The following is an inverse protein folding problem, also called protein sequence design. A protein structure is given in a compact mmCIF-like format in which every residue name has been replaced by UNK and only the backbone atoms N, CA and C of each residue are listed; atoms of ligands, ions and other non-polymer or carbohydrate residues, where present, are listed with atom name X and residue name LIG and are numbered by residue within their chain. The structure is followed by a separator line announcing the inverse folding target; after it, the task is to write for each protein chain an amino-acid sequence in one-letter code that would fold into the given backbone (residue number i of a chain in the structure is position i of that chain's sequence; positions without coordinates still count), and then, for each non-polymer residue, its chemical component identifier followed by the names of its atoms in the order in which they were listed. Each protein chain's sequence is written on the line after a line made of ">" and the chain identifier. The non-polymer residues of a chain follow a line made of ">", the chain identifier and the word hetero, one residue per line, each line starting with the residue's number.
data_IF_967105868627
#
_entry.id   IF_967105868627
#
_cell.length_a   1.000
_cell.length_b   1.000
_cell.length_c   1.000
_cell.angle_alpha   90.00
_cell.angle_beta   90.00
_cell.angle_gamma   90.00
#
_symmetry.space_group_name_H-M   'P 1'
#
loop_
_entity.id
_entity.type
_entity.pdbx_description
1 polymer ?
#
# COMPACT_ATOMS: atom_id res chain seq x y z
N UNK A 1 9.28 19.90 -21.60
CA UNK A 1 9.45 20.67 -20.56
C UNK A 1 10.50 20.53 -19.57
N UNK A 2 11.20 21.29 -18.69
CA UNK A 2 12.10 21.15 -17.57
C UNK A 2 11.57 19.81 -16.64
N UNK A 3 12.76 18.66 -16.06
CA UNK A 3 12.56 17.91 -15.94
C UNK A 3 12.28 18.50 -14.48
N UNK A 4 11.15 17.45 -13.75
CA UNK A 4 11.30 17.81 -12.03
C UNK A 4 11.25 16.25 -11.21
N UNK A 5 11.58 16.19 -10.10
CA UNK A 5 11.97 15.36 -9.21
C UNK A 5 11.80 15.69 -7.81
N UNK A 6 10.98 13.98 -7.30
CA UNK A 6 10.47 14.06 -5.71
C UNK A 6 11.84 13.01 -5.03
N UNK A 7 11.64 13.33 -4.15
CA UNK A 7 12.75 12.51 -2.86
C UNK A 7 11.65 11.83 -2.23
N UNK A 8 12.16 10.62 -1.90
CA UNK A 8 11.18 10.10 -0.86
C UNK A 8 12.32 9.22 -0.36
N UNK A 9 11.08 9.42 1.13
CA UNK A 9 12.74 8.62 2.36
C UNK A 9 11.72 8.16 3.29
N UNK A 10 11.96 6.57 3.91
CA UNK A 10 11.80 6.66 5.05
C UNK A 10 12.65 5.33 6.10
N UNK A 11 13.00 5.47 7.16
CA UNK A 11 13.96 5.06 8.08
C UNK A 11 15.33 5.70 7.44
N UNK A 12 16.51 4.79 7.18
CA UNK A 12 17.46 4.65 6.43
C UNK A 12 17.71 4.79 4.59
N UNK A 13 16.55 4.55 4.32
CA UNK A 13 16.68 3.85 2.77
C UNK A 13 15.57 5.47 1.63
N UNK A 14 16.22 5.83 0.66
CA UNK A 14 15.63 6.76 0.07
C UNK A 14 15.56 6.59 -1.24
N UNK A 15 14.60 7.35 -2.52
CA UNK A 15 14.71 7.15 -3.38
C UNK A 15 14.51 8.05 -4.25
N UNK A 16 15.07 8.80 -5.08
CA UNK A 16 15.01 9.79 -6.29
C UNK A 16 13.75 9.09 -7.43
N UNK A 17 13.10 10.09 -7.69
CA UNK A 17 12.23 10.23 -9.22
C UNK A 17 12.18 11.16 -9.76
N UNK A 18 12.77 11.16 -11.13
CA UNK A 18 12.35 11.96 -12.03
C UNK A 18 11.34 11.85 -13.25
N UNK A 19 11.01 12.86 -13.78
CA UNK A 19 9.90 13.08 -14.91
C UNK A 19 10.27 14.31 -15.76
N UNK A 20 10.28 14.20 -17.05
CA UNK A 20 9.24 15.26 -17.58
C UNK A 20 7.76 15.77 -17.61
N UNK A 21 7.59 15.56 -16.97
CA UNK A 21 5.88 15.50 -16.63
C UNK A 21 5.86 16.13 -14.97
N UNK A 22 5.52 16.77 -14.72
CA UNK A 22 4.87 17.44 -13.65
C UNK A 22 3.77 16.62 -12.89
N UNK A 23 3.01 16.15 -13.46
CA UNK A 23 2.04 15.14 -12.68
C UNK A 23 2.44 13.75 -11.76
N UNK A 24 3.25 13.35 -12.86
CA UNK A 24 4.13 12.11 -12.11
C UNK A 24 4.83 12.19 -11.04
N UNK A 25 5.62 13.21 -10.97
CA UNK A 25 5.85 13.95 -9.51
C UNK A 25 5.54 13.99 -8.74
N UNK A 26 3.70 14.91 -8.86
CA UNK A 26 3.17 15.36 -8.35
C UNK A 26 2.23 14.59 -7.41
N UNK A 27 1.56 13.05 -8.52
CA UNK A 27 1.33 12.02 -7.98
C UNK A 27 2.57 11.60 -7.07
N UNK A 28 3.53 11.15 -7.23
CA UNK A 28 4.17 10.43 -6.72
C UNK A 28 4.68 11.67 -4.99
N UNK A 29 4.45 12.88 -4.88
CA UNK A 29 4.39 13.67 -3.60
C UNK A 29 3.11 13.67 -2.90
N UNK A 30 2.35 13.03 -3.69
CA UNK A 30 0.65 12.71 -3.05
C UNK A 30 0.69 11.67 -2.60
N UNK A 31 1.80 10.48 -3.42
CA UNK A 31 1.06 8.86 -2.87
C UNK A 31 2.09 8.55 -1.58
N UNK A 32 3.49 9.10 -1.62
CA UNK A 32 4.19 9.19 -0.62
C UNK A 32 4.55 10.19 0.40
N UNK A 33 4.27 11.74 0.44
CA UNK A 33 4.05 12.46 1.23
C UNK A 33 4.18 12.14 2.42
N UNK A 34 2.48 11.61 2.68
CA UNK A 34 2.07 11.32 4.09
C UNK A 34 2.70 9.75 5.27
N UNK A 35 3.41 8.93 4.32
CA UNK A 35 3.75 7.92 5.23
C UNK A 35 5.86 8.03 5.13
N UNK A 36 5.84 8.46 3.94
CA UNK A 36 7.73 8.07 3.35
C UNK A 36 7.60 9.38 2.91
N UNK A 37 7.55 10.39 3.70
CA UNK A 37 7.99 11.80 3.61
C UNK A 37 9.15 12.75 2.41
N UNK A 38 7.89 12.04 1.35
CA UNK A 38 8.25 12.66 0.06
C UNK A 38 8.12 14.03 0.11
N UNK A 39 8.99 14.59 -0.69
CA UNK A 39 9.29 16.22 -1.03
C UNK A 39 10.25 16.49 -2.13
N UNK A 40 9.78 17.61 -3.11
CA UNK A 40 10.53 17.91 -4.36
C UNK A 40 11.83 18.52 -3.98
N UNK A 41 12.72 17.68 -5.16
CA UNK A 41 13.86 18.33 -5.30
C UNK A 41 14.52 18.96 -6.55
N UNK A 42 15.40 19.06 -6.78
CA UNK A 42 16.14 18.82 -7.74
C UNK A 42 16.52 17.93 -8.54
N UNK A 43 16.59 18.08 -10.11
CA UNK A 43 16.88 16.80 -10.68
C UNK A 43 17.80 16.08 -10.26
N UNK A 44 18.30 14.77 -9.86
CA UNK A 44 19.66 14.10 -10.13
C UNK A 44 19.86 13.35 -10.78
N UNK A 45 21.43 13.55 -11.09
CA UNK A 45 21.94 12.17 -12.06
C UNK A 45 21.90 10.98 -11.51
N UNK A 46 21.52 10.46 -10.51
CA UNK A 46 21.31 9.32 -9.61
C UNK A 46 20.10 8.78 -9.36
N UNK A 47 18.80 9.22 -10.05
CA UNK A 47 17.71 9.08 -9.60
C UNK A 47 17.33 7.25 -9.93
N UNK A 48 16.62 6.87 -9.00
CA UNK A 48 16.23 5.63 -9.13
C UNK A 48 15.57 5.04 -9.85
N UNK A 49 14.41 6.07 -10.04
CA UNK A 49 13.60 5.96 -11.37
C UNK A 49 13.00 6.98 -11.72
N UNK A 50 13.19 6.86 -13.33
CA UNK A 50 13.09 7.38 -14.36
C UNK A 50 11.96 7.26 -15.48
N UNK A 51 11.20 8.57 -15.24
CA UNK A 51 9.24 8.11 -15.19
C UNK A 51 8.99 8.84 -16.23
N UNK A 52 8.98 8.99 -17.59
CA UNK A 52 8.88 10.31 -18.92
C UNK A 52 7.21 9.61 -19.56
N UNK A 53 6.39 10.71 -19.85
CA UNK A 53 5.53 10.38 -20.84
C UNK A 53 6.46 10.41 -22.29
N UNK A 54 6.87 9.49 -22.83
CA UNK A 54 7.30 9.67 -24.59
C UNK A 54 6.64 8.49 -25.37
N UNK A 55 5.70 8.36 -25.72
CA UNK A 55 4.88 7.27 -27.00
C UNK A 55 6.06 7.27 -28.22
N UNK A 56 7.19 7.47 -27.86
CA UNK A 56 8.22 7.08 -28.96
C UNK A 56 9.02 6.16 -28.60
N UNK A 57 9.51 5.79 -27.27
CA UNK A 57 10.22 5.18 -26.31
C UNK A 57 9.31 4.02 -26.09
N UNK A 58 7.82 4.02 -26.06
CA UNK A 58 7.05 2.89 -25.79
C UNK A 58 7.16 2.55 -27.12
N UNK A 59 6.89 2.93 -28.22
CA UNK A 59 6.68 2.26 -29.67
C UNK A 59 8.05 1.57 -29.81
N UNK A 60 9.20 1.93 -29.42
CA UNK A 60 10.87 1.74 -30.35
C UNK A 60 11.10 -0.08 -29.12
N UNK A 61 10.30 0.09 -27.72
CA UNK A 61 10.82 -0.53 -26.74
C UNK A 61 9.75 -1.93 -27.28
N UNK A 62 9.04 -1.59 -27.06
CA UNK A 62 7.31 -2.61 -27.34
C UNK A 62 7.99 -3.36 -28.89
N UNK A 63 8.25 -2.68 -29.95
CA UNK A 63 8.59 -2.93 -30.53
C UNK A 63 10.22 -4.04 -31.02
N UNK A 64 10.95 -3.27 -29.94
CA UNK A 64 12.32 -4.15 -29.85
C UNK A 64 11.95 -5.71 -28.87
N UNK A 65 11.26 -5.42 -28.07
CA UNK A 65 10.73 -6.82 -27.38
C UNK A 65 9.60 -7.60 -28.16
N UNK A 66 8.96 -7.59 -29.02
CA UNK A 66 7.77 -7.87 -29.89
C UNK A 66 8.92 -9.10 -31.05
N UNK A 67 10.10 -8.05 -31.17
CA UNK A 67 11.00 -8.95 -32.45
C UNK A 67 11.91 -9.80 -32.20
N UNK A 68 12.32 -9.97 -30.59
CA UNK A 68 12.71 -10.79 -30.39
C UNK A 68 11.86 -11.87 -29.24
N UNK A 69 13.07 -12.99 -29.24
CA UNK A 69 12.14 -13.89 -28.09
C UNK A 69 11.89 -13.09 -26.59
N UNK A 70 11.06 -13.24 -26.05
CA UNK A 70 10.63 -12.70 -24.94
C UNK A 70 9.53 -13.74 -23.81
N UNK A 71 9.73 -13.68 -22.97
CA UNK A 71 8.86 -14.26 -22.08
C UNK A 71 7.67 -13.06 -21.69
N UNK A 72 6.46 -13.59 -21.09
CA UNK A 72 5.44 -13.26 -21.17
C UNK A 72 4.69 -13.46 -19.39
N UNK A 73 4.84 -12.87 -18.50
CA UNK A 73 4.04 -12.63 -17.49
C UNK A 73 2.67 -11.43 -16.85
N UNK A 74 1.90 -11.91 -15.84
CA UNK A 74 1.04 -11.39 -15.32
C UNK A 74 2.00 -10.06 -14.74
N UNK A 75 1.91 -8.96 -14.99
CA UNK A 75 2.03 -7.73 -14.18
C UNK A 75 1.03 -6.33 -13.46
N UNK A 76 0.91 -6.47 -12.89
CA UNK A 76 -0.12 -5.36 -12.30
C UNK A 76 -1.15 -5.70 -12.71
N UNK A 77 -1.72 -7.03 -12.65
CA UNK A 77 -3.04 -7.27 -14.15
C UNK A 77 -3.09 -7.45 -15.29
N UNK A 78 -1.83 -6.96 -15.98
CA UNK A 78 -1.99 -6.64 -17.53
C UNK A 78 -0.85 -7.41 -17.69
N UNK A 79 -0.80 -8.64 -19.20
CA UNK A 79 0.37 -8.61 -19.73
C UNK A 79 1.83 -8.29 -20.25
N UNK A 80 2.57 -8.51 -19.16
CA UNK A 80 4.00 -7.88 -19.77
C UNK A 80 5.02 -8.77 -20.48
N UNK A 81 5.28 -8.36 -21.68
CA UNK A 81 6.75 -9.19 -22.15
C UNK A 81 7.68 -8.59 -21.97
N UNK A 82 8.47 -9.71 -21.35
CA UNK A 82 10.19 -9.27 -20.80
C UNK A 82 11.07 -9.62 -22.28
N UNK A 83 11.67 -8.89 -22.26
CA UNK A 83 13.30 -9.38 -22.78
C UNK A 83 14.65 -9.19 -21.86
N UNK A 84 15.34 -9.87 -21.88
CA UNK A 84 16.17 -9.93 -21.19
C UNK A 84 17.65 -10.37 -22.04
N UNK A 85 18.87 -9.25 -22.25
CA UNK A 85 19.98 -9.32 -22.68
C UNK A 85 21.26 -9.86 -21.81
N UNK A 86 22.37 -10.39 -22.37
CA UNK A 86 23.33 -11.56 -22.01
C UNK A 86 24.39 -10.19 -20.93
N UNK A 87 24.16 -8.91 -21.13
CA UNK A 87 24.65 -7.88 -20.26
C UNK A 87 23.97 -7.74 -18.94
N UNK A 88 22.64 -8.16 -18.74
CA UNK A 88 21.40 -8.24 -17.73
C UNK A 88 20.57 -6.89 -17.87
N UNK A 89 20.56 -6.16 -19.25
CA UNK A 89 19.40 -5.41 -19.33
C UNK A 89 18.22 -5.73 -19.66
N UNK A 90 17.28 -5.54 -19.04
CA UNK A 90 15.99 -6.01 -18.99
C UNK A 90 14.80 -4.76 -19.85
N UNK A 91 14.71 -5.17 -21.23
CA UNK A 91 13.31 -4.48 -21.63
C UNK A 91 12.09 -4.94 -21.64
N UNK A 92 10.75 -4.03 -21.41
CA UNK A 92 10.03 -4.93 -20.68
C UNK A 92 8.33 -4.30 -21.74
N UNK A 93 7.02 -4.85 -22.15
CA UNK A 93 6.18 -3.84 -22.47
C UNK A 93 5.28 -4.30 -21.97
N UNK A 94 3.52 -3.29 -21.61
CA UNK A 94 2.81 -3.68 -21.40
C UNK A 94 1.81 -2.83 -22.85
N UNK A 95 1.58 -3.65 -24.01
CA UNK A 95 0.95 -2.98 -24.95
C UNK A 95 -0.70 -2.68 -24.44
N UNK A 96 -1.09 -3.11 -23.93
CA UNK A 96 -3.12 -2.91 -23.06
C UNK A 96 -2.56 -1.23 -22.83
N UNK A 97 -1.77 -1.35 -21.64
CA UNK A 97 -1.87 -0.50 -20.73
C UNK A 97 -0.97 1.06 -21.09
N UNK A 98 0.01 0.82 -22.91
CA UNK A 98 1.09 1.64 -23.20
C UNK A 98 1.99 1.88 -22.21
N UNK A 99 2.39 0.96 -21.94
CA UNK A 99 3.78 1.18 -20.91
C UNK A 99 5.16 0.22 -21.53
N UNK A 100 5.59 0.86 -21.68
CA UNK A 100 7.34 0.10 -21.93
C UNK A 100 8.48 0.90 -20.71
N UNK A 101 9.19 -0.20 -20.12
CA UNK A 101 10.24 -0.16 -19.15
C UNK A 101 11.80 -0.79 -19.35
N UNK A 102 12.54 -0.25 -18.88
CA UNK A 102 14.08 -0.38 -19.13
C UNK A 102 14.62 -0.44 -17.84
N UNK A 103 15.69 -1.65 -17.56
CA UNK A 103 16.36 -1.42 -16.18
C UNK A 103 17.77 -2.21 -17.01
N UNK A 104 18.82 -1.37 -16.39
CA UNK A 104 20.08 -1.60 -16.63
C UNK A 104 21.14 -2.28 -15.17
N UNK A 105 21.81 -3.18 -14.81
CA UNK A 105 22.71 -3.39 -14.07
C UNK A 105 22.73 -1.79 -13.14
N UNK A 106 22.53 -1.55 -12.16
CA UNK A 106 23.12 -0.50 -11.46
C UNK A 106 22.71 1.04 -11.69
N UNK A 107 21.64 0.45 -13.16
CA UNK A 107 21.50 1.68 -13.45
C UNK A 107 19.70 2.59 -12.99
N UNK A 108 19.37 3.69 -13.46
CA UNK A 108 17.68 3.49 -12.95
C UNK A 108 16.99 2.90 -13.87
N UNK A 109 15.92 2.62 -13.18
CA UNK A 109 14.60 2.03 -13.46
C UNK A 109 13.55 3.13 -13.93
N UNK A 110 13.65 2.99 -15.80
CA UNK A 110 12.46 3.70 -16.59
C UNK A 110 11.91 3.36 -16.74
N UNK A 111 10.40 3.95 -16.81
CA UNK A 111 9.45 3.90 -17.26
C UNK A 111 8.84 4.93 -18.51
N UNK A 112 8.36 4.36 -19.30
CA UNK A 112 7.57 5.66 -20.52
C UNK A 112 6.40 4.78 -20.86
N UNK A 113 5.63 6.17 -20.98
CA UNK A 113 4.20 5.67 -21.15
C UNK A 113 3.81 6.82 -22.52
N UNK A 114 2.05 6.94 -22.68
CA UNK A 114 2.20 7.58 -23.47
C UNK A 114 1.03 8.38 -22.91
N UNK A 115 0.93 8.80 -22.02
CA UNK A 115 -0.32 9.71 -21.44
C UNK A 115 0.39 9.77 -19.57
N UNK A 116 0.43 10.69 -19.07
CA UNK A 116 0.56 11.20 -17.40
C UNK A 116 -0.15 10.19 -15.91
N UNK A 117 -1.11 9.76 -16.50
CA UNK A 117 -1.65 9.05 -15.34
C UNK A 117 -0.85 7.61 -15.53
N UNK A 118 -1.22 6.54 -16.52
CA UNK A 118 -0.33 5.67 -16.09
C UNK A 118 0.93 5.45 -15.86
N UNK A 119 1.52 6.38 -16.65
CA UNK A 119 2.93 6.49 -15.80
C UNK A 119 3.04 6.79 -14.51
N UNK A 120 2.76 7.95 -13.84
CA UNK A 120 2.27 8.34 -12.61
C UNK A 120 1.88 7.15 -11.76
N UNK A 121 0.99 5.98 -12.29
CA UNK A 121 0.49 4.73 -11.15
C UNK A 121 1.61 3.98 -11.67
N UNK A 122 2.61 3.38 -12.38
CA UNK A 122 3.82 2.69 -12.78
C UNK A 122 4.75 3.60 -11.97
N UNK A 123 4.59 4.63 -11.99
CA UNK A 123 6.23 5.07 -10.99
C UNK A 123 5.55 4.87 -9.78
N UNK A 124 4.45 5.34 -9.32
CA UNK A 124 4.47 4.76 -7.46
C UNK A 124 4.04 3.49 -7.16
N UNK A 125 4.14 3.08 -8.23
CA UNK A 125 4.62 1.06 -8.18
C UNK A 125 5.78 0.77 -7.95
N UNK A 126 6.44 1.56 -9.12
CA UNK A 126 7.75 0.39 -8.90
C UNK A 126 9.23 1.64 -8.01
N UNK A 127 8.72 3.14 -7.92
CA UNK A 127 9.08 3.73 -6.70
C UNK A 127 9.15 2.79 -5.40
N UNK A 128 8.06 2.60 -5.30
CA UNK A 128 7.73 1.52 -3.89
C UNK A 128 8.50 0.00 -4.01
N UNK A 129 8.52 -0.52 -5.10
CA UNK A 129 9.40 -1.30 -4.75
C UNK A 129 11.23 -1.31 -5.38
N UNK A 130 11.66 -0.10 -5.62
CA UNK A 130 12.98 0.03 -5.05
C UNK A 130 13.07 0.30 -3.84
N UNK A 131 12.03 0.98 -2.93
CA UNK A 131 12.63 1.15 -1.74
C UNK A 131 12.34 0.12 -0.90
N UNK A 132 10.85 -0.39 -0.94
CA UNK A 132 11.09 -2.31 -0.77
C UNK A 132 12.44 -2.94 -1.05
N UNK A 133 12.81 -3.69 -1.64
CA UNK A 133 13.89 -4.03 -1.85
C UNK A 133 15.23 -3.31 -1.24
N UNK A 134 15.60 -2.57 -0.83
CA UNK A 134 16.28 -1.83 0.09
C UNK A 134 16.14 -2.03 1.48
N UNK A 135 14.79 -1.66 1.89
CA UNK A 135 14.05 -2.27 3.19
C UNK A 135 14.41 -3.87 3.42
N UNK A 136 13.86 -4.19 2.63
CA UNK A 136 14.28 -6.04 2.72
C UNK A 136 15.38 -6.19 2.99
N UNK A 137 16.58 -5.79 1.68
CA UNK A 137 18.09 -6.11 2.05
C UNK A 137 18.46 -5.07 3.72
N UNK A 138 18.05 -4.30 4.29
CA UNK A 138 18.21 -3.64 5.56
C UNK A 138 17.32 -4.46 6.94
N UNK A 139 16.92 -5.62 6.46
CA UNK A 139 16.66 -6.88 6.87
C UNK A 139 15.20 -6.42 7.68
N UNK A 140 14.47 -5.52 6.52
CA UNK A 140 13.26 -5.63 6.90
C UNK A 140 12.01 -6.77 6.58
N UNK A 141 10.84 -7.27 6.89
CA UNK A 141 10.16 -8.50 6.54
C UNK A 141 8.78 -7.53 6.43
N UNK A 142 7.84 -8.03 5.62
CA UNK A 142 6.63 -6.71 5.46
C UNK A 142 5.25 -8.10 5.89
N UNK A 143 4.19 -7.68 6.83
CA UNK A 143 3.90 -8.33 7.79
C UNK A 143 1.84 -8.03 7.13
N UNK A 144 1.22 -9.06 7.06
CA UNK A 144 -0.21 -8.59 6.49
C UNK A 144 -1.15 -8.24 8.18
N UNK A 145 -0.51 -6.81 8.00
CA UNK A 145 -1.59 -6.06 9.45
C UNK A 145 -1.66 -4.43 8.69
N UNK A 146 -3.37 -4.07 9.63
CA UNK A 146 -3.53 -3.01 9.61
C UNK A 146 -2.41 -2.30 11.02
N UNK A 147 -2.29 -1.38 11.24
CA UNK A 147 -1.60 -0.50 12.42
C UNK A 147 -2.31 0.64 12.98
N UNK A 148 -2.22 0.92 14.12
CA UNK A 148 -2.21 2.28 14.75
C UNK A 148 -1.47 2.32 15.68
N UNK A 149 -0.84 3.48 15.78
CA UNK A 149 0.21 4.45 16.21
C UNK A 149 -0.32 5.44 17.88
N UNK A 150 0.01 5.40 18.93
CA UNK A 150 0.00 6.14 19.85
C UNK A 150 1.12 6.40 20.87
N UNK A 151 1.92 7.76 21.35
CA UNK A 151 2.87 7.43 22.14
C UNK A 151 4.12 6.36 21.62
N UNK A 152 4.18 6.41 20.37
CA UNK A 152 5.28 5.61 19.61
C UNK A 152 5.13 4.30 20.35
N UNK A 153 3.43 3.44 20.65
CA UNK A 153 3.05 2.46 20.94
C UNK A 153 2.43 1.99 19.37
N UNK A 154 2.53 1.02 19.05
CA UNK A 154 1.83 0.33 17.83
C UNK A 154 1.03 -0.67 18.52
N UNK A 155 -0.44 -0.79 17.89
CA UNK A 155 -1.41 -1.81 18.09
C UNK A 155 -1.17 -2.50 16.25
N UNK A 156 -0.82 -3.89 16.64
CA UNK A 156 -0.90 -4.50 15.20
C UNK A 156 -2.21 -5.57 15.14
N UNK A 157 -3.13 -5.15 14.10
CA UNK A 157 -4.23 -6.09 14.28
C UNK A 157 -4.16 -6.97 12.81
N UNK A 158 -4.24 -8.23 13.30
CA UNK A 158 -3.90 -9.71 11.94
C UNK A 158 -5.47 -10.14 11.83
N UNK A 159 -5.57 -10.77 11.02
CA UNK A 159 -6.40 -11.59 10.86
C UNK A 159 -6.63 -11.84 9.53
N UNK A 160 -7.30 -12.99 9.12
CA UNK A 160 -8.00 -13.26 7.46
C UNK A 160 -9.02 -11.85 6.68
N UNK A 161 -8.75 -12.79 5.03
CA UNK A 161 -9.14 -12.09 4.83
C UNK A 161 -10.79 -11.60 5.30
N UNK A 162 -11.40 -10.16 5.33
CA UNK A 162 -12.78 -10.02 5.80
C UNK A 162 -12.69 -10.04 7.37
N UNK A 163 -11.70 -10.40 7.93
CA UNK A 163 -11.78 -10.48 9.58
C UNK A 163 -12.05 -8.99 10.34
N UNK A 164 -11.87 -8.41 9.84
CA UNK A 164 -12.13 -6.75 9.92
C UNK A 164 -10.95 -5.98 10.10
N UNK A 165 -9.69 -6.24 9.96
CA UNK A 165 -8.37 -5.19 10.04
C UNK A 165 -8.45 -3.91 9.92
N UNK A 166 -9.09 -3.64 9.13
CA UNK A 166 -9.25 -2.13 8.48
C UNK A 166 -10.27 -1.35 8.97
N UNK A 167 -11.40 -2.03 9.78
CA UNK A 167 -12.53 -1.50 10.60
C UNK A 167 -12.10 -1.21 11.72
N UNK A 168 -11.37 -2.37 12.59
CA UNK A 168 -10.63 -2.04 13.63
C UNK A 168 -9.43 -0.67 14.03
N UNK A 169 -8.13 -0.52 12.92
CA UNK A 169 -7.85 0.16 12.71
C UNK A 169 -8.42 2.00 12.31
N UNK A 170 -9.17 2.00 11.99
CA UNK A 170 -9.78 3.10 11.66
C UNK A 170 -10.90 3.37 12.58
N UNK A 171 -11.48 2.68 13.34
CA UNK A 171 -12.33 2.82 14.81
C UNK A 171 -11.09 3.93 15.69
N UNK A 172 -10.16 2.72 15.99
CA UNK A 172 -9.22 3.31 16.87
C UNK A 172 -8.56 4.71 16.28
N UNK A 173 -8.31 4.67 14.67
CA UNK A 173 -8.01 5.85 14.31
C UNK A 173 -8.69 7.53 14.53
N UNK A 174 -10.01 6.96 14.47
CA UNK A 174 -11.13 8.23 15.10
C UNK A 174 -10.86 8.50 16.11
N UNK A 175 -10.49 7.48 17.23
CA UNK A 175 -10.39 8.40 18.96
C UNK A 175 -9.38 8.19 19.41
N UNK A 176 -8.52 8.94 18.40
CA UNK A 176 -7.26 10.04 18.67
C UNK A 176 -5.50 8.62 18.60
N UNK A 177 -5.83 7.55 17.91
CA UNK A 177 -4.98 6.95 17.02
C UNK A 177 -4.21 7.59 15.72
N UNK A 178 -3.16 7.26 15.86
CA UNK A 178 -2.48 7.82 14.44
C UNK A 178 -2.49 6.32 13.63
N UNK A 179 -3.00 6.46 12.37
CA UNK A 179 -3.21 5.65 11.27
C UNK A 179 -1.71 5.04 10.59
N UNK A 180 -1.06 4.11 11.09
CA UNK A 180 0.03 3.95 10.14
C UNK A 180 -0.16 2.94 9.01
N UNK A 181 -1.09 1.57 8.93
CA UNK A 181 -0.97 1.07 7.79
C UNK A 181 -2.57 0.32 8.03
N UNK A 182 -3.26 0.22 6.76
CA UNK A 182 -4.56 -0.21 6.31
C UNK A 182 -4.28 -1.90 6.30
N UNK A 183 -3.16 -2.18 5.55
CA UNK A 183 -2.95 -3.55 4.90
C UNK A 183 -2.01 -4.41 5.03
N UNK A 184 -0.77 -3.24 4.77
CA UNK A 184 0.81 -3.93 5.11
C UNK A 184 1.40 -3.18 5.94
N UNK A 185 2.48 -3.86 6.69
CA UNK A 185 3.80 -3.08 7.23
C UNK A 185 5.00 -3.47 7.18
N UNK A 186 6.13 -2.94 7.30
CA UNK A 186 7.12 -3.73 7.03
C UNK A 186 7.45 -3.43 8.78
N UNK A 187 8.31 -4.11 9.11
CA UNK A 187 8.35 -4.50 11.07
C UNK A 187 10.09 -5.53 11.21
N UNK A 188 11.32 -5.09 11.57
CA UNK A 188 12.18 -4.97 11.40
C UNK A 188 12.29 -5.23 13.33
N UNK A 189 13.33 -6.40 13.95
CA UNK A 189 13.27 -6.47 15.14
C UNK A 189 14.59 -5.26 15.03
N UNK A 190 14.79 -4.37 16.62
CA UNK A 190 15.47 -3.52 16.69
C UNK A 190 15.81 -3.76 18.48
N UNK A 191 17.00 -4.35 18.83
CA UNK A 191 17.19 -4.41 19.74
C UNK A 191 15.94 -5.97 20.38
N UNK A 192 15.56 -5.87 21.43
CA UNK A 192 14.36 -6.37 21.91
C UNK A 192 12.80 -5.35 21.68
N UNK A 193 13.18 -4.89 20.68
CA UNK A 193 11.81 -4.17 20.23
C UNK A 193 11.47 -4.50 18.59
N UNK A 194 10.43 -4.43 18.04
CA UNK A 194 9.95 -4.51 17.06
C UNK A 194 9.53 -3.02 16.07
N UNK A 195 10.47 -2.82 15.37
CA UNK A 195 9.71 -1.15 14.84
C UNK A 195 9.02 -1.53 14.10
N UNK A 196 8.19 -0.61 13.54
CA UNK A 196 7.23 -0.64 12.30
C UNK A 196 6.88 0.43 11.37
N UNK A 197 6.88 0.34 10.00
CA UNK A 197 6.74 1.42 9.25
C UNK A 197 5.85 1.68 8.57
N UNK A 198 5.61 2.69 7.88
CA UNK A 198 3.93 1.92 6.77
C UNK A 198 4.67 1.30 5.70
N UNK A 199 3.44 1.10 4.45
CA UNK A 199 3.55 0.64 3.50
C UNK A 199 2.23 1.84 2.74
N UNK A 200 2.83 2.49 2.00
CA UNK A 200 1.67 3.43 0.95
C UNK A 200 1.63 2.74 0.05
N UNK A 201 0.02 2.58 0.06
CA UNK A 201 -0.90 2.12 -0.89
C UNK A 201 -2.38 2.82 -1.02
N UNK A 202 -2.89 2.48 -2.10
CA UNK A 202 -4.31 2.94 -2.20
C UNK A 202 -5.36 2.46 -1.29
N UNK A 203 -5.79 3.30 0.27
CA UNK A 203 -6.92 2.59 0.58
C UNK A 203 -8.12 2.02 0.37
N UNK A 204 -8.53 1.32 0.31
CA UNK A 204 -9.92 0.50 -0.28
C UNK A 204 -10.79 0.47 1.18
N UNK A 205 -11.79 1.42 1.28
CA UNK A 205 -12.57 1.73 2.37
C UNK A 205 -14.20 1.03 1.95
N UNK A 206 -14.79 0.45 2.34
CA UNK A 206 -16.49 -0.02 1.33
C UNK A 206 -17.34 0.88 1.84
N UNK A 207 -18.80 1.01 1.18
CA UNK A 207 -19.63 2.09 0.99
C UNK A 207 -20.02 2.21 2.28
N UNK A 208 -20.30 0.84 3.01
CA UNK A 208 -20.84 0.50 4.15
C UNK A 208 -20.04 0.83 5.37
N UNK A 209 -19.07 0.77 5.31
CA UNK A 209 -18.29 0.98 6.24
C UNK A 209 -18.05 2.80 6.18
N UNK A 210 -17.77 3.51 5.02
CA UNK A 210 -17.84 5.08 4.98
C UNK A 210 -19.53 5.13 5.54
N UNK A 211 -20.48 4.45 5.48
CA UNK A 211 -21.46 4.96 6.14
C UNK A 211 -21.83 5.18 7.80
N UNK A 212 -21.34 3.90 8.02
CA UNK A 212 -21.57 3.74 9.28
C UNK A 212 -20.61 4.67 9.87
N UNK A 213 -19.29 4.70 9.82
CA UNK A 213 -17.96 5.71 9.95
C UNK A 213 -18.83 7.43 9.98
N UNK A 214 -19.97 7.69 9.28
CA UNK A 214 -20.21 9.34 9.27
C UNK A 214 -19.47 9.74 7.97
N UNK A 215 -18.71 9.19 7.10
CA UNK A 215 -17.86 9.87 6.32
C UNK A 215 -18.49 10.29 4.72
N UNK A 216 -19.60 9.00 4.55
CA UNK A 216 -20.17 8.94 3.04
C UNK A 216 -20.92 10.11 2.01
N UNK A 217 -21.13 10.85 3.20
CA UNK A 217 -22.30 12.41 2.67
C UNK A 217 -20.64 13.06 2.69
N UNK A 218 -19.90 13.62 2.69
CA UNK A 218 -18.72 14.45 2.67
C UNK A 218 -17.49 13.89 1.42
N UNK A 219 -17.66 12.58 1.38
CA UNK A 219 -16.84 11.74 0.29
C UNK A 219 -17.41 12.06 -1.17
N UNK A 220 -19.14 11.62 -0.96
CA UNK A 220 -20.11 12.03 -1.94
C UNK A 220 -20.14 13.41 -2.39
N UNK A 221 -19.94 14.52 -1.30
CA UNK A 221 -20.11 15.85 -1.55
C UNK A 221 -18.90 16.34 -2.34
N UNK A 222 -17.57 15.88 -2.16
CA UNK A 222 -16.04 16.23 -2.55
C UNK A 222 -16.10 15.66 -4.03
N UNK A 223 -16.19 14.21 -4.61
CA UNK A 223 -16.72 13.93 -5.96
C UNK A 223 -18.06 14.52 -6.62
N UNK A 224 -18.73 14.85 -6.65
CA UNK A 224 -20.13 15.70 -6.67
C UNK A 224 -19.39 17.40 -7.58
N UNK A 225 -17.92 17.66 -6.52
CA UNK A 225 -17.50 18.88 -6.99
C UNK A 225 -16.40 18.42 -8.03
N UNK A 226 -16.39 17.16 -8.24
CA UNK A 226 -15.02 17.15 -9.48
C UNK A 226 -14.01 16.55 -8.74
N UNK A 227 -14.01 16.75 -7.47
CA UNK A 227 -12.88 15.99 -6.76
C UNK A 227 -12.56 14.49 -6.93
N UNK A 228 -11.39 13.75 -7.33
CA UNK A 228 -11.47 12.73 -7.36
C UNK A 228 -10.70 11.26 -6.27
N UNK A 229 -10.87 10.22 -5.95
CA UNK A 229 -10.31 9.25 -5.25
C UNK A 229 -9.47 8.39 -6.50
N UNK A 230 -9.13 7.61 -6.22
CA UNK A 230 -8.14 7.09 -6.59
C UNK A 230 -8.52 5.93 -7.30
N UNK A 231 -7.81 6.25 -9.08
CA UNK A 231 -8.21 6.01 -10.19
C UNK A 231 -8.46 4.11 -10.59
N UNK A 232 -7.67 3.82 -9.18
CA UNK A 232 -7.52 2.09 -9.65
C UNK A 232 -9.35 1.53 -9.03
N UNK A 233 -9.97 2.40 -8.60
CA UNK A 233 -10.85 1.81 -8.32
C UNK A 233 -12.07 1.96 -9.80
N UNK A 234 -13.15 0.90 -9.32
CA UNK A 234 -14.03 0.51 -10.61
C UNK A 234 -15.10 1.48 -10.92
N UNK A 235 -15.60 2.00 -12.22
CA UNK A 235 -16.42 3.12 -12.58
C UNK A 235 -17.87 3.11 -11.14
N UNK A 236 -18.47 1.89 -11.75
CA UNK A 236 -19.62 2.28 -10.77
C UNK A 236 -19.27 2.45 -9.58
N UNK A 237 -18.21 2.20 -8.84
CA UNK A 237 -17.84 3.04 -7.07
C UNK A 237 -18.34 3.79 -7.32
N UNK A 238 -17.46 5.00 -8.52
CA UNK A 238 -17.60 6.67 -8.84
C UNK A 238 -19.29 7.07 -9.23
N UNK A 239 -19.94 5.87 -9.57
CA UNK A 239 -21.14 6.38 -10.05
C UNK A 239 -22.00 6.01 -9.31
N UNK A 240 -21.72 5.19 -7.96
CA UNK A 240 -22.50 5.00 -6.93
C UNK A 240 -22.81 6.30 -5.85
N UNK A 241 -21.29 6.76 -5.95
CA UNK A 241 -21.22 7.82 -4.94
C UNK A 241 -21.68 9.15 -5.22
N UNK A 242 -21.80 9.65 -6.96
CA UNK A 242 -22.59 10.51 -7.58
C UNK A 242 -24.19 10.15 -7.41
N UNK A 243 -23.92 9.08 -7.53
CA UNK A 243 -25.90 8.98 -7.42
C UNK A 243 -26.34 8.61 -5.84
N UNK A 244 -25.63 8.85 -4.82
CA UNK A 244 -25.74 8.75 -3.21
C UNK A 244 -26.41 7.19 -3.24
N UNK A 245 -26.07 6.03 -3.83
CA UNK A 245 -26.34 4.78 -3.35
C UNK A 245 -25.02 4.13 -2.26
N UNK A 246 -25.24 3.73 -1.13
CA UNK A 246 -24.58 3.38 0.14
C UNK A 246 -24.61 1.84 -0.06
N UNK A 247 -25.30 1.24 -1.16
CA UNK A 247 -25.00 -0.13 -1.26
C UNK A 247 -23.82 -1.18 -1.87
N UNK A 248 -23.19 -1.92 -1.15
CA UNK A 248 -22.16 -2.12 -1.31
C UNK A 248 -22.11 -3.14 -2.63
N UNK A 249 -21.22 -2.49 -3.36
CA UNK A 249 -21.04 -3.74 -4.59
C UNK A 249 -20.14 -3.84 -4.90
N UNK A 250 -20.55 -5.23 -5.92
CA UNK A 250 -19.61 -6.46 -5.89
C UNK A 250 -19.32 -6.69 -7.31
N UNK A 251 -17.78 -7.89 -7.43
CA UNK A 251 -18.01 -8.45 -8.56
C UNK A 251 -18.47 -9.87 -8.81
N UNK A 252 -18.60 -10.50 -10.18
CA UNK A 252 -19.24 -11.93 -10.03
C UNK A 252 -18.61 -12.86 -9.55
N UNK A 253 -17.06 -12.24 -9.19
CA UNK A 253 -15.92 -13.48 -8.57
C UNK A 253 -16.39 -13.66 -7.17
N UNK A 254 -17.40 -12.09 -6.56
CA UNK A 254 -17.56 -12.45 -5.23
C UNK A 254 -16.76 -11.26 -4.72
N UNK A 255 -15.95 -10.74 -5.22
CA UNK A 255 -14.85 -9.72 -4.44
C UNK A 255 -16.24 -7.92 -4.55
N UNK A 256 -16.13 -7.34 -3.40
CA UNK A 256 -16.04 -5.87 -3.36
C UNK A 256 -15.33 -5.03 -4.11
N UNK A 257 -16.40 -4.20 -4.90
CA UNK A 257 -15.61 -3.08 -5.36
C UNK A 257 -16.23 -1.81 -4.62
N UNK A 258 -14.90 -1.16 -3.63
CA UNK A 258 -14.59 -0.10 -2.61
C UNK A 258 -14.01 1.15 -3.91
N UNK A 259 -14.15 2.18 -3.16
CA UNK A 259 -13.52 3.90 -2.96
C UNK A 259 -12.43 3.13 -3.00
N UNK A 260 -11.63 3.74 -3.20
CA UNK A 260 -10.06 3.52 -2.92
C UNK A 260 -9.75 5.30 -3.25
N UNK A 261 -8.88 5.14 -1.87
CA UNK A 261 -8.42 6.93 -1.11
C UNK A 261 -6.68 6.72 -1.62
N UNK A 262 -6.84 7.79 -2.20
CA UNK A 262 -4.85 8.27 -1.95
C UNK A 262 -4.58 7.98 -0.92
N UNK A 263 -3.24 8.01 -0.15
CA UNK A 263 -2.64 8.43 0.93
C UNK A 263 -2.90 9.42 1.17
N UNK A 264 -2.62 10.43 0.74
CA UNK A 264 -2.93 11.72 1.77
C UNK A 264 -4.73 11.95 1.98
N UNK A 265 -5.37 11.23 0.87
CA UNK A 265 -6.67 11.68 1.71
C UNK A 265 -7.61 11.15 2.79
N UNK A 266 -6.30 9.81 3.15
CA UNK A 266 -7.11 9.65 4.61
C UNK A 266 -6.89 10.90 5.52
N UNK A 267 -5.90 11.86 5.54
CA UNK A 267 -5.80 12.78 6.17
C UNK A 267 -6.66 13.87 5.45
N UNK A 268 -6.64 14.29 4.21
CA UNK A 268 -7.39 15.55 3.64
C UNK A 268 -8.81 15.57 3.95
N UNK A 269 -9.53 14.35 3.32
CA UNK A 269 -11.07 14.04 3.19
C UNK A 269 -11.55 13.51 4.94
N UNK A 270 -10.89 12.50 5.45
CA UNK A 270 -11.50 11.63 6.42
C UNK A 270 -10.96 12.19 7.77
N UNK A 271 -9.45 13.56 7.65
CA UNK A 271 -9.58 13.90 9.19
C UNK A 271 -8.62 12.96 9.70
N UNK A 272 -8.35 11.74 9.55
CA UNK A 272 -7.73 11.21 10.03
C UNK A 272 -5.50 11.38 10.40
N UNK A 273 -5.22 11.05 11.54
CA UNK A 273 -3.82 11.33 11.69
C UNK A 273 -3.84 10.40 11.01
N UNK A 274 -1.99 10.84 10.25
CA UNK A 274 -1.25 9.06 10.04
C UNK A 274 -0.16 9.44 10.63
N UNK A 275 0.64 7.97 11.00
CA UNK A 275 2.25 7.84 11.68
C UNK A 275 2.84 7.58 10.52
N UNK A 276 4.65 7.64 10.68
CA UNK A 276 5.43 6.75 9.75
C UNK A 276 5.97 6.09 10.08
N UNK A 277 6.10 5.91 11.67
CA UNK A 277 6.60 4.61 12.35
C UNK A 277 6.08 4.55 13.93
N UNK A 278 6.24 2.99 14.34
CA UNK A 278 5.74 3.10 15.67
C UNK A 278 6.51 1.98 16.46
N UNK A 279 6.46 1.37 17.17
CA UNK A 279 7.11 0.34 17.81
C UNK A 279 6.06 -0.76 18.48
N UNK A 280 5.92 -2.42 18.06
CA UNK A 280 4.83 -2.98 18.18
C UNK A 280 4.92 -2.78 19.95
N UNK A 281 3.94 -3.26 20.60
CA UNK A 281 2.86 -3.38 21.71
C UNK A 281 2.10 -4.18 22.38
N UNK A 282 0.83 -4.67 21.07
CA UNK A 282 -0.05 -5.31 21.33
C UNK A 282 -0.49 -5.97 19.80
N UNK A 283 -1.15 -6.67 19.71
CA UNK A 283 -1.78 -7.60 18.75
C UNK A 283 -3.00 -7.74 18.94
N UNK A 284 -3.93 -7.64 17.89
CA UNK A 284 -5.69 -7.86 17.94
C UNK A 284 -5.96 -8.51 16.80
N UNK A 285 -6.85 -9.55 17.02
CA UNK A 285 -7.19 -10.23 16.09
C UNK A 285 -8.90 -10.42 15.87
N UNK A 286 -8.91 -9.49 15.26
CA UNK A 286 -10.37 -9.51 15.18
C UNK A 286 -10.87 -10.42 14.10
N UNK A 287 -12.57 -10.79 14.52
CA UNK A 287 -13.60 -11.07 13.61
C UNK A 287 -15.17 -10.71 13.35
N UNK A 288 -15.24 -10.09 12.20
CA UNK A 288 -16.52 -9.79 12.09
C UNK A 288 -17.74 -10.72 12.47
N UNK A 289 -18.55 -10.64 13.27
CA UNK A 289 -19.49 -11.45 13.60
C UNK A 289 -21.07 -10.57 13.34
N UNK A 290 -22.03 -10.64 12.17
CA UNK A 290 -23.06 -9.51 12.34
C UNK A 290 -23.88 -9.80 13.10
N UNK A 291 -24.38 -8.30 13.87
CA UNK A 291 -25.47 -8.90 14.95
C UNK A 291 -25.08 -9.23 16.20
N UNK A 292 -23.62 -9.62 16.37
CA UNK A 292 -23.53 -10.36 17.97
C UNK A 292 -22.55 -8.84 18.46
N UNK A 293 -22.88 -8.72 19.85
CA UNK A 293 -22.14 -7.19 20.90
C UNK A 293 -20.99 -7.82 20.58
N UNK A 294 -20.02 -7.00 20.63
CA UNK A 294 -18.63 -7.17 20.86
C UNK A 294 -17.80 -7.87 22.13
N UNK A 295 -16.85 -8.81 21.61
CA UNK A 295 -16.49 -9.26 23.17
C UNK A 295 -14.96 -9.67 22.58
N UNK A 296 -14.06 -9.88 24.26
CA UNK A 296 -13.36 -10.64 23.66
C UNK A 296 -13.36 -12.24 24.29
N UNK A 297 -12.70 -12.57 23.14
CA UNK A 297 -12.81 -13.99 22.68
C UNK A 297 -11.32 -14.82 23.81
N UNK A 298 -11.51 -16.20 23.73
CA UNK A 298 -11.16 -17.24 24.75
C UNK A 298 -10.51 -18.02 23.63
N UNK A 299 -9.40 -17.29 23.12
CA UNK A 299 -8.62 -17.93 21.60
C UNK A 299 -7.25 -17.45 21.64
N UNK A 300 -6.83 -18.41 21.58
CA UNK A 300 -5.00 -18.69 21.45
C UNK A 300 -4.08 -18.19 20.08
N UNK A 301 -4.88 -17.37 19.31
CA UNK A 301 -4.17 -17.06 17.66
C UNK A 301 -2.79 -16.43 18.39
N UNK A 302 -2.05 -16.86 17.68
CA UNK A 302 -0.61 -16.30 17.76
C UNK A 302 -0.36 -15.43 16.19
N UNK A 303 0.27 -15.08 15.82
CA UNK A 303 1.34 -14.90 14.62
C UNK A 303 2.17 -16.25 13.83
N UNK A 304 1.63 -16.34 12.84
CA UNK A 304 2.15 -17.64 12.04
C UNK A 304 3.36 -16.78 10.70
N UNK A 305 3.65 -17.39 9.90
CA UNK A 305 4.63 -17.29 9.17
C UNK A 305 3.62 -17.24 8.01
N UNK A 306 2.47 -17.84 7.53
CA UNK A 306 1.59 -17.18 6.81
C UNK A 306 0.92 -15.61 7.21
N UNK A 307 1.21 -15.28 8.66
CA UNK A 307 0.99 -13.83 8.37
C UNK A 307 1.89 -12.27 7.51
N UNK A 308 3.22 -13.32 6.51
CA UNK A 308 3.80 -12.33 6.84
C UNK A 308 3.68 -12.15 4.91
N UNK A 309 3.96 -11.12 3.89
CA UNK A 309 4.53 -11.88 2.75
C UNK A 309 5.42 -12.02 2.23
N UNK A 310 5.24 -13.29 1.56
CA UNK A 310 6.01 -14.42 0.83
C UNK A 310 6.36 -13.80 -0.57
N UNK A 311 7.50 -14.04 -1.63
CA UNK A 311 7.52 -13.90 -3.00
C UNK A 311 6.19 -14.46 -3.70
N UNK A 312 5.79 -15.81 -3.01
CA UNK A 312 4.38 -16.35 -3.60
C UNK A 312 2.90 -15.90 -3.30
N UNK A 313 3.09 -15.24 -2.41
CA UNK A 313 1.58 -14.34 -1.70
C UNK A 313 1.86 -12.64 -2.36
N UNK A 314 3.11 -12.55 -3.23
CA UNK A 314 2.80 -10.91 -3.51
C UNK A 314 2.86 -11.15 -5.41
N UNK A 315 1.77 -12.23 -5.45
CA UNK A 315 1.71 -12.96 -7.14
C UNK A 315 1.46 -11.43 -8.18
N UNK A 316 1.11 -10.22 -7.63
CA UNK A 316 0.53 -9.10 -8.53
C UNK A 316 1.93 -8.85 -9.36
N UNK A 317 3.18 -8.32 -8.35
CA UNK A 317 4.67 -7.47 -8.87
C UNK A 317 5.64 -8.66 -8.50
N UNK A 318 5.34 -9.19 -9.68
CA UNK A 318 6.87 -10.39 -9.77
C UNK A 318 7.99 -9.58 -9.52
N UNK A 319 8.78 -9.95 -9.40
CA UNK A 319 10.67 -9.32 -9.32
C UNK A 319 11.39 -9.83 -10.90
N UNK A 320 10.38 -8.45 -12.26
CA UNK A 320 10.95 -8.51 -13.31
C UNK A 320 12.24 -8.14 -13.22
N UNK A 321 12.46 -6.77 -12.57
CA UNK A 321 13.68 -5.92 -12.76
C UNK A 321 14.71 -6.11 -11.68
N UNK A 322 14.96 -7.15 -10.73
CA UNK A 322 15.59 -7.90 -10.04
C UNK A 322 16.00 -6.28 -8.78
N UNK A 323 14.88 -6.17 -8.44
CA UNK A 323 14.99 -5.37 -7.30
C UNK A 323 15.02 -5.57 -5.64
N UNK A 324 14.29 -6.61 -5.98
CA UNK A 324 14.53 -7.58 -4.64
C UNK A 324 16.05 -8.77 -4.37
N UNK A 325 16.63 -8.50 -3.29
CA UNK A 325 17.65 -9.23 -2.78
C UNK A 325 16.91 -10.09 -2.91
N UNK A 326 18.03 -11.77 -3.18
CA UNK A 326 17.89 -12.64 -3.22
C UNK A 326 17.29 -14.19 -2.27
N UNK A 327 17.60 -13.44 -1.26
CA UNK A 327 17.21 -14.05 0.00
C UNK A 327 16.64 -13.05 0.89
N UNK A 328 15.18 -13.20 1.01
CA UNK A 328 14.23 -12.67 2.04
C UNK A 328 14.90 -12.84 3.80
N UNK A 329 14.54 -11.81 4.28
CA UNK A 329 15.02 -11.79 5.92
C UNK A 329 14.32 -12.95 6.72
N UNK A 330 14.71 -13.77 7.43
CA UNK A 330 14.53 -14.42 8.68
C UNK A 330 13.40 -14.30 9.60
N UNK A 331 12.29 -15.11 9.25
CA UNK A 331 11.02 -14.43 10.12
C UNK A 331 11.29 -14.71 11.33
N UNK A 332 12.21 -15.83 12.02
CA UNK A 332 11.91 -16.53 13.05
C UNK A 332 11.84 -15.45 14.03
N UNK A 333 12.98 -14.97 14.16
CA UNK A 333 13.35 -13.57 15.69
C UNK A 333 12.17 -12.99 15.73
N UNK A 334 11.31 -12.42 14.58
CA UNK A 334 10.55 -11.86 14.20
C UNK A 334 9.71 -12.51 14.95
N UNK A 335 8.77 -13.45 14.91
CA UNK A 335 8.13 -14.54 15.24
C UNK A 335 8.20 -14.51 16.85
N UNK A 336 9.32 -14.56 17.25
CA UNK A 336 9.47 -15.13 19.31
C UNK A 336 9.21 -13.48 19.39
N UNK A 337 9.65 -12.65 19.22
CA UNK A 337 9.03 -11.14 20.07
C UNK A 337 7.95 -10.72 19.53
N UNK A 338 6.96 -11.46 19.05
CA UNK A 338 5.85 -11.28 17.97
C UNK A 338 4.92 -12.15 19.21
N UNK A 339 5.39 -13.23 19.84
CA UNK A 339 4.81 -14.12 20.50
C UNK A 339 4.46 -13.68 21.99
N UNK A 340 5.90 -12.85 22.25
CA UNK A 340 6.08 -12.04 23.72
C UNK A 340 5.01 -10.81 23.75
N UNK A 341 4.42 -10.37 22.85
CA UNK A 341 3.55 -9.66 23.11
C UNK A 341 2.65 -9.70 23.24
N UNK A 342 1.40 -9.09 23.94
CA UNK A 342 0.11 -9.24 24.48
C UNK A 342 -0.95 -9.36 23.34
N UNK A 343 -1.52 -10.28 23.61
CA UNK A 343 -2.53 -10.78 22.41
C UNK A 343 -4.07 -10.79 22.77
N UNK A 344 -5.36 -9.82 21.88
CA UNK A 344 -6.54 -10.37 21.88
C UNK A 344 -7.41 -10.79 20.97
N UNK A 345 -7.84 -11.84 20.74
CA UNK A 345 -9.32 -12.22 20.05
C UNK A 345 -10.36 -11.17 20.30
N UNK A 346 -10.91 -10.86 19.34
CA UNK A 346 -12.14 -10.33 19.51
C UNK A 346 -13.29 -10.34 18.46
N UNK A 347 -14.32 -10.64 18.73
CA UNK A 347 -15.30 -10.93 18.40
C UNK A 347 -16.10 -9.02 17.81
N UNK A 348 -16.59 -8.73 16.81
CA UNK A 348 -16.99 -7.36 16.34
C UNK A 348 -18.32 -7.55 15.66
N UNK A 349 -18.94 -6.98 16.24
CA UNK A 349 -20.48 -6.51 15.15
C UNK A 349 -20.11 -5.49 14.07
N UNK A 350 -21.15 -4.78 14.40
CA UNK A 350 -21.74 -3.71 13.05
C UNK A 350 -21.50 -2.41 13.64
N UNK A 351 -21.99 -2.90 15.31
CA UNK A 351 -22.71 -1.54 15.92
C UNK A 351 -20.53 -0.44 16.45
N UNK A 352 -20.78 0.59 15.96
CA UNK A 352 -19.37 1.63 15.64
C UNK A 352 -19.16 1.79 16.89
N UNK A 353 -20.08 2.47 17.83
CA UNK A 353 -19.69 2.96 19.25
C UNK A 353 -19.84 1.82 20.02
N UNK A 354 -20.42 0.32 20.22
CA UNK A 354 -19.97 -0.78 20.77
C UNK A 354 -17.86 -1.05 20.71
N UNK A 355 -18.33 -1.63 19.30
CA UNK A 355 -16.82 -1.58 19.12
C UNK A 355 -15.70 -1.08 19.24
N UNK A 356 -16.34 0.54 19.28
CA UNK A 356 -15.24 1.48 19.40
C UNK A 356 -14.43 1.74 21.09
N UNK A 357 -15.69 1.35 21.81
CA UNK A 357 -15.73 1.22 23.48
C UNK A 357 -14.77 0.07 23.79
N UNK A 358 -15.07 -1.65 23.43
CA UNK A 358 -14.07 -2.58 23.34
C UNK A 358 -12.57 -2.27 23.18
N UNK A 359 -12.40 -1.66 21.79
CA UNK A 359 -11.42 -1.13 21.26
C UNK A 359 -10.41 -0.49 21.79
N UNK A 360 -11.37 0.21 22.81
CA UNK A 360 -10.30 1.54 23.35
C UNK A 360 -9.93 1.02 24.66
N UNK A 361 -10.94 -0.12 25.55
CA UNK A 361 -10.71 -0.87 26.77
C UNK A 361 -9.36 -2.03 26.77
N UNK A 362 -9.67 -2.64 25.44
CA UNK A 362 -7.97 -3.59 25.04
C UNK A 362 -6.90 -3.44 24.26
N UNK A 363 -6.62 -2.07 24.42
CA UNK A 363 -5.44 -1.26 23.60
C UNK A 363 -4.83 -0.64 25.13
N UNK A 364 -5.93 -0.21 25.91
CA UNK A 364 -5.08 0.59 26.74
C UNK A 364 -3.83 0.41 27.47
N UNK A 365 -2.89 0.72 27.58
CA UNK A 365 -1.70 0.28 28.47
C UNK A 365 -1.96 -0.19 29.74
N UNK A 366 -3.16 0.01 30.38
CA UNK A 366 -3.14 -0.32 32.05
C UNK A 366 -3.59 -1.61 32.04
N UNK A 367 -4.46 -2.16 31.27
CA UNK A 367 -5.10 -3.47 30.69
C UNK A 367 -4.09 -4.46 29.91
#
# INVERSE_FOLDING_TARGET
>A
MPQTAVRITTAAQAATVTSNSPVVTDWALRYFGPWWNATSTAPDANAAVIADVNAVRVTEIAQRVADRSHEETLYANSTMRVDRDDDGTVAASQPDDKLAYRAEPGGPLRIYGCADVPVALATARLAREVIRGQLLSDGWSILHASAVVRDGQTVLTLGDKGAGKTTTALLLARVGWQLLANDRVFIRREDDRLRVLPWPSAAAIGLGLLDALGWYDQIRERVQRGEQLHPTQHQKVTDALHSGSRTPLWKESGKELKPQFFPDQLHSWLGLTLATEGHSARILFPQITPGAEPTVLDEERTVRDADFFTAGTEDRYPDVFGLLPSDLPDTQPLLELLGDLPRKALSLGHDVKANTELLTQVTDPTT
#
